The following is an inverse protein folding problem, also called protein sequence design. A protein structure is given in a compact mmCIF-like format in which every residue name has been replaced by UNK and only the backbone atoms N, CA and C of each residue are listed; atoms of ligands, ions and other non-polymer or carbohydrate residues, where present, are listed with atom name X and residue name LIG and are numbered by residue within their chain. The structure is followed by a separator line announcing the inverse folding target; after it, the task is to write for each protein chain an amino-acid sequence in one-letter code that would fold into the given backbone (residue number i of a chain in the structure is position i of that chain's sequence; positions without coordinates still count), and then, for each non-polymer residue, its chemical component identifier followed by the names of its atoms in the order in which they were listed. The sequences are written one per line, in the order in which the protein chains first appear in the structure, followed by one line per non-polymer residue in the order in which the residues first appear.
data_IF_919073840999
#
_entry.id   IF_919073840999
#
_cell.length_a   1.000
_cell.length_b   1.000
_cell.length_c   1.000
_cell.angle_alpha   90.00
_cell.angle_beta   90.00
_cell.angle_gamma   90.00
#
_symmetry.space_group_name_H-M   'P 1'
#
loop_
_entity.id
_entity.type
_entity.pdbx_description
1 polymer ?
#
# COMPACT_ATOMS: atom_id res chain seq x y z
N UNK A 1 8.27 10.58 -4.77
CA UNK A 1 9.17 10.89 -5.14
C UNK A 1 8.15 10.78 -6.80
N UNK A 2 6.84 9.78 -6.84
CA UNK A 2 6.38 10.34 -8.71
C UNK A 2 5.36 10.79 -8.02
N UNK A 3 4.53 11.16 -7.23
CA UNK A 3 3.39 12.44 -7.10
C UNK A 3 3.98 13.08 -6.84
N UNK A 4 5.26 12.98 -6.27
CA UNK A 4 6.12 14.47 -5.52
C UNK A 4 6.60 15.15 -6.91
N UNK A 5 7.34 14.31 -8.48
CA UNK A 5 7.40 14.57 -9.27
C UNK A 5 6.45 15.22 -10.12
N UNK A 6 4.99 14.63 -10.34
CA UNK A 6 3.99 15.54 -11.10
C UNK A 6 3.66 16.46 -10.20
N UNK A 7 3.44 16.77 -9.04
CA UNK A 7 3.57 17.38 -7.69
C UNK A 7 4.24 19.19 -8.65
N UNK A 8 5.54 18.81 -8.66
CA UNK A 8 6.18 19.88 -9.34
C UNK A 8 6.50 20.35 -10.50
N UNK A 9 5.38 19.81 -11.04
CA UNK A 9 5.44 19.58 -12.76
C UNK A 9 6.36 19.02 -14.05
N UNK A 10 7.15 18.61 -13.29
CA UNK A 10 7.93 17.34 -13.75
C UNK A 10 7.50 16.14 -14.19
N UNK A 11 6.53 16.02 -14.36
CA UNK A 11 5.07 14.93 -14.83
C UNK A 11 5.68 13.96 -15.89
N UNK A 12 7.20 14.20 -17.10
CA UNK A 12 7.45 13.30 -17.87
C UNK A 12 7.94 12.56 -16.87
N UNK A 13 9.11 13.28 -15.90
CA UNK A 13 9.85 11.97 -14.86
C UNK A 13 9.08 10.86 -14.44
N UNK A 14 8.07 11.51 -13.41
CA UNK A 14 7.07 10.63 -12.89
C UNK A 14 6.26 9.17 -13.07
N UNK A 15 6.29 8.73 -14.64
CA UNK A 15 6.16 7.99 -14.74
C UNK A 15 6.98 6.54 -15.13
N UNK A 16 8.40 6.47 -15.38
CA UNK A 16 8.90 5.77 -14.92
C UNK A 16 9.30 5.19 -13.55
N UNK A 17 9.45 6.52 -12.73
CA UNK A 17 9.23 6.14 -10.92
C UNK A 17 7.56 5.38 -11.09
N UNK A 18 6.81 5.87 -11.39
CA UNK A 18 5.57 4.83 -11.42
C UNK A 18 5.73 3.47 -11.55
N UNK A 19 6.32 3.30 -12.63
CA UNK A 19 5.81 1.59 -13.55
C UNK A 19 6.95 1.07 -12.51
N UNK A 20 7.93 1.49 -11.74
CA UNK A 20 9.05 0.93 -11.32
C UNK A 20 8.43 0.11 -9.79
N UNK A 21 7.59 1.31 -9.37
CA UNK A 21 6.74 1.37 -7.90
C UNK A 21 5.82 0.29 -8.30
N UNK A 22 5.19 0.51 -9.15
CA UNK A 22 4.15 -0.77 -9.67
C UNK A 22 4.73 -2.09 -9.87
N UNK A 23 5.56 -2.22 -10.27
CA UNK A 23 6.11 -3.43 -10.26
C UNK A 23 6.59 -4.40 -9.03
N UNK A 24 7.11 -3.09 -8.18
CA UNK A 24 7.30 -3.51 -6.32
C UNK A 24 6.60 -3.91 -6.16
N UNK A 25 5.34 -3.26 -6.69
CA UNK A 25 3.70 -3.36 -5.56
C UNK A 25 3.14 -4.85 -6.35
N UNK A 26 3.39 -4.85 -7.58
CA UNK A 26 3.16 -6.24 -8.14
C UNK A 26 3.15 -7.89 -7.51
N UNK A 27 4.94 -7.73 -7.46
CA UNK A 27 5.21 -8.72 -6.77
C UNK A 27 5.39 -8.78 -5.46
N UNK A 28 4.55 -8.19 -4.53
CA UNK A 28 4.02 -8.29 -3.43
C UNK A 28 2.41 -8.98 -3.22
N UNK A 29 2.42 -10.49 -2.35
CA UNK A 29 1.50 -11.07 -2.13
C UNK A 29 0.59 -10.53 -1.00
N UNK A 30 0.72 -9.20 -0.79
CA UNK A 30 0.01 -8.51 0.02
C UNK A 30 -1.36 -8.41 -0.59
N UNK A 31 -2.56 -8.57 0.42
CA UNK A 31 -3.94 -8.14 0.23
C UNK A 31 -3.93 -6.89 0.22
N UNK A 32 -3.33 -6.07 0.25
CA UNK A 32 -3.36 -4.29 -0.11
C UNK A 32 -3.02 -4.05 -1.41
N UNK A 33 -2.63 -5.53 -2.13
CA UNK A 33 -1.44 -5.41 -3.50
C UNK A 33 -2.24 -4.49 -4.61
N UNK A 34 -4.05 -4.77 -4.84
CA UNK A 34 -4.62 -4.56 -5.79
C UNK A 34 -4.91 -2.65 -5.31
N UNK A 35 -5.44 -2.41 -4.13
CA UNK A 35 -5.22 -1.61 -3.54
C UNK A 35 -4.43 -0.26 -3.70
N UNK A 36 -3.46 -0.62 -3.43
CA UNK A 36 -2.08 -0.04 -3.45
C UNK A 36 -1.80 0.19 -4.95
N UNK A 37 -1.98 -0.51 -5.32
CA UNK A 37 -1.62 -0.02 -7.17
C UNK A 37 -3.05 1.01 -7.70
N UNK A 38 -4.28 0.16 -7.38
CA UNK A 38 -5.60 1.67 -7.63
C UNK A 38 -5.16 2.85 -6.95
N UNK A 39 -4.88 3.03 -6.10
CA UNK A 39 -4.24 4.15 -5.42
C UNK A 39 -3.40 5.12 -6.11
N UNK A 40 -1.91 4.45 -6.67
CA UNK A 40 -1.08 4.62 -7.13
C UNK A 40 -1.27 5.12 -8.44
N UNK A 41 -2.00 3.97 -9.57
CA UNK A 41 -2.58 4.76 -10.68
C UNK A 41 -3.56 6.35 -10.75
N UNK A 42 -4.53 6.04 -9.58
CA UNK A 42 -5.03 7.18 -9.06
C UNK A 42 -4.60 8.79 -8.76
N UNK A 43 -3.58 8.41 -8.32
CA UNK A 43 -2.69 9.82 -7.69
C UNK A 43 -1.69 10.12 -9.36
N UNK A 44 -1.08 8.84 -10.10
CA UNK A 44 -1.03 9.18 -11.45
C UNK A 44 -1.68 10.39 -12.53
N UNK A 45 -2.58 9.36 -12.23
CA UNK A 45 -3.68 9.90 -13.18
C UNK A 45 -4.30 10.78 -13.24
N UNK A 46 -3.87 11.63 -11.91
CA UNK A 46 -4.43 13.21 -11.36
C UNK A 46 -3.76 14.13 -11.52
N UNK A 47 -2.29 13.47 -12.13
CA UNK A 47 -1.47 14.62 -12.78
C UNK A 47 -1.46 16.17 -12.26
N UNK A 48 -1.09 16.10 -11.01
CA UNK A 48 -1.55 17.73 -10.16
C UNK A 48 -0.64 18.49 -10.32
N UNK A 49 -0.16 19.33 -11.29
CA UNK A 49 0.80 19.95 -11.65
C UNK A 49 0.15 21.54 -11.05
N UNK A 50 1.22 21.85 -9.95
CA UNK A 50 1.13 23.00 -8.92
C UNK A 50 0.69 24.18 -10.41
N UNK A 51 1.90 23.84 -11.40
CA UNK A 51 1.97 25.09 -12.39
C UNK A 51 1.71 24.08 -13.78
N UNK A 52 0.95 24.35 -14.25
CA UNK A 52 0.43 23.88 -15.98
C UNK A 52 1.69 24.76 -16.55
N UNK A 53 2.55 24.73 -16.86
CA UNK A 53 3.62 25.31 -17.43
C UNK A 53 3.71 25.07 -18.74
N UNK A 54 3.79 23.90 -19.16
CA UNK A 54 3.75 23.20 -20.98
C UNK A 54 2.30 23.51 -21.63
N UNK A 55 1.31 23.76 -20.68
CA UNK A 55 -0.24 24.65 -21.10
C UNK A 55 0.30 25.97 -21.79
N UNK A 56 0.76 26.88 -20.59
CA UNK A 56 1.36 27.95 -20.66
C UNK A 56 2.50 28.49 -22.00
N UNK A 57 2.87 27.47 -21.69
CA UNK A 57 3.94 27.52 -22.82
C UNK A 57 3.63 26.87 -24.35
N UNK A 58 2.61 26.06 -24.15
CA UNK A 58 2.09 25.87 -25.99
C UNK A 58 0.99 26.71 -25.92
N UNK A 59 0.60 27.51 -25.34
CA UNK A 59 -0.72 29.01 -25.42
C UNK A 59 0.16 30.24 -25.76
N UNK A 60 1.71 30.54 -25.32
CA UNK A 60 2.54 31.45 -25.75
C UNK A 60 2.91 31.22 -26.73
N UNK A 61 3.33 30.17 -26.79
CA UNK A 61 3.57 30.08 -28.92
C UNK A 61 2.76 29.62 -29.45
N UNK A 62 1.32 29.74 -29.53
CA UNK A 62 0.69 29.89 -30.58
C UNK A 62 -0.15 30.90 -30.36
N UNK A 63 0.50 32.32 -29.63
CA UNK A 63 0.19 33.89 -29.52
C UNK A 63 -1.29 33.88 -28.86
N UNK A 64 -0.97 33.11 -28.03
CA UNK A 64 -2.59 33.69 -26.96
C UNK A 64 -2.48 34.70 -25.90
N UNK A 65 -3.30 35.85 -26.09
CA UNK A 65 -3.31 37.07 -25.63
C UNK A 65 -3.56 36.53 -23.71
N UNK A 66 -4.06 35.87 -22.98
CA UNK A 66 -3.91 35.28 -22.27
C UNK A 66 -3.73 33.49 -21.37
N UNK A 67 -2.08 33.40 -21.72
CA UNK A 67 -2.12 32.10 -21.66
C UNK A 67 -2.05 31.52 -20.43
N UNK A 68 -2.10 32.27 -19.41
CA UNK A 68 -2.28 31.65 -17.83
C UNK A 68 -3.73 31.48 -17.85
N UNK A 69 -4.80 32.23 -18.62
CA UNK A 69 -6.52 32.12 -18.27
C UNK A 69 -6.61 30.38 -18.16
N UNK A 70 -5.62 29.48 -18.44
CA UNK A 70 -5.95 28.09 -18.19
C UNK A 70 -5.80 27.15 -16.57
N UNK A 71 -4.96 28.11 -15.90
CA UNK A 71 -4.57 27.26 -14.76
C UNK A 71 -6.04 27.32 -13.85
N UNK A 72 -6.65 27.97 -13.60
CA UNK A 72 -7.73 27.67 -12.42
C UNK A 72 -8.80 26.88 -12.94
N UNK A 73 -9.65 26.84 -14.17
CA UNK A 73 -10.01 25.57 -14.31
C UNK A 73 -9.32 24.00 -14.63
N UNK A 74 -7.84 24.03 -14.74
CA UNK A 74 -7.12 22.56 -14.48
C UNK A 74 -7.04 22.68 -13.10
N UNK A 75 -6.78 23.59 -12.04
CA UNK A 75 -6.95 23.36 -10.88
C UNK A 75 -8.30 22.71 -9.82
N UNK A 76 -9.06 23.36 -10.44
CA UNK A 76 -10.18 23.09 -9.93
C UNK A 76 -10.74 21.66 -10.85
N UNK A 77 -10.31 21.08 -12.03
CA UNK A 77 -10.87 20.00 -12.49
C UNK A 77 -9.95 19.12 -11.74
N UNK A 78 -8.91 18.85 -11.59
CA UNK A 78 -7.69 17.73 -10.72
C UNK A 78 -8.12 17.86 -9.27
N UNK A 79 -9.20 18.74 -9.05
CA UNK A 79 -9.25 19.04 -7.57
C UNK A 79 -10.69 18.03 -7.47
N UNK A 80 -11.25 18.19 -8.19
CA UNK A 80 -13.27 17.87 -8.31
C UNK A 80 -12.43 15.97 -8.84
N UNK A 81 -11.09 15.68 -9.79
CA UNK A 81 -10.58 14.49 -9.95
C UNK A 81 -10.42 13.95 -8.43
N UNK A 82 -9.35 13.95 -8.20
CA UNK A 82 -9.17 13.70 -6.31
C UNK A 82 -10.52 13.61 -5.50
N UNK A 83 -11.41 14.26 -5.41
CA UNK A 83 -12.53 14.90 -4.23
C UNK A 83 -13.53 12.90 -5.12
N UNK A 84 -13.65 12.69 -6.44
CA UNK A 84 -14.34 11.80 -6.18
C UNK A 84 -13.99 10.33 -6.73
N UNK A 85 -12.50 10.45 -7.48
CA UNK A 85 -11.48 9.20 -8.26
C UNK A 85 -11.07 8.31 -6.29
N UNK A 86 -10.28 9.26 -5.19
CA UNK A 86 -10.20 8.90 -4.43
C UNK A 86 -10.82 7.94 -3.49
N UNK A 87 -12.65 8.48 -3.19
CA UNK A 87 -13.08 7.69 -2.50
C UNK A 87 -13.77 6.57 -3.29
N UNK A 88 -14.19 6.52 -4.58
CA UNK A 88 -14.52 5.37 -5.76
C UNK A 88 -13.46 4.49 -5.02
N UNK A 89 -12.41 4.72 -5.39
CA UNK A 89 -11.02 3.71 -5.26
C UNK A 89 -10.89 3.09 -3.61
N UNK A 90 -11.26 3.64 -2.97
CA UNK A 90 -11.16 3.26 -1.77
C UNK A 90 -12.37 2.33 -0.80
N UNK A 91 -13.50 2.71 -2.06
CA UNK A 91 -14.93 1.92 -1.39
C UNK A 91 -14.71 0.64 -2.66
N UNK A 92 -13.87 0.84 -4.07
CA UNK A 92 -14.29 -0.59 -4.66
C UNK A 92 -13.22 -1.19 -4.51
N UNK A 93 -12.11 -1.07 -4.42
CA UNK A 93 -10.59 -1.95 -3.41
C UNK A 93 -10.25 -2.29 -1.91
N UNK A 94 -11.08 -1.37 -0.96
CA UNK A 94 -11.27 -1.61 0.60
C UNK A 94 -11.19 -3.09 0.55
N UNK A 95 -10.17 -3.22 1.29
CA UNK A 95 -9.60 -4.84 1.75
C UNK A 95 -10.26 -4.85 2.71
N UNK A 96 -11.34 -6.46 2.79
CA UNK A 96 -11.72 -6.61 3.99
C UNK A 96 -11.12 -6.86 5.24
N UNK A 97 -11.07 -6.34 6.49
CA UNK A 97 -9.96 -7.18 7.22
C UNK A 97 -10.23 -8.12 7.88
N UNK A 98 -9.65 -9.50 7.11
CA UNK A 98 -10.18 -10.83 7.97
C UNK A 98 -9.46 -10.57 9.65
N UNK A 99 -10.50 -10.64 10.61
CA UNK A 99 -10.08 -10.62 11.93
C UNK A 99 -8.98 -11.53 11.93
N UNK A 100 -8.44 -11.52 12.83
CA UNK A 100 -7.03 -11.98 13.37
C UNK A 100 -7.59 -13.32 14.13
N UNK A 101 -7.96 -14.61 13.16
CA UNK A 101 -8.54 -15.74 13.86
C UNK A 101 -7.48 -16.71 13.73
N UNK A 102 -6.35 -16.51 12.68
CA UNK A 102 -5.03 -17.29 12.78
C UNK A 102 -4.19 -17.49 13.76
N UNK A 103 -3.92 -16.00 14.87
CA UNK A 103 -2.51 -15.47 15.65
C UNK A 103 -3.60 -16.16 17.03
N UNK A 104 -4.36 -16.97 17.40
CA UNK A 104 -5.37 -18.03 18.65
C UNK A 104 -5.23 -19.19 18.29
N UNK A 105 -4.98 -19.46 17.22
CA UNK A 105 -4.79 -20.94 16.42
C UNK A 105 -3.79 -21.59 16.68
N UNK A 106 -2.69 -21.21 16.31
CA UNK A 106 -0.91 -20.93 16.76
C UNK A 106 -0.81 -20.99 18.38
N UNK A 107 -0.93 -19.78 18.96
CA UNK A 107 -0.27 -19.96 20.04
C UNK A 107 -1.25 -21.09 21.07
N UNK A 108 -2.17 -21.82 20.51
CA UNK A 108 -2.86 -22.63 21.29
C UNK A 108 -2.05 -23.73 21.23
N UNK A 109 -1.63 -24.19 19.79
CA UNK A 109 -1.22 -25.14 19.36
C UNK A 109 0.75 -25.38 19.82
N UNK A 110 1.36 -23.78 20.23
CA UNK A 110 2.20 -23.64 20.53
C UNK A 110 2.12 -24.21 22.36
N UNK A 111 1.33 -23.35 22.89
CA UNK A 111 1.38 -24.01 24.47
C UNK A 111 1.10 -25.66 24.32
N UNK A 112 0.23 -25.81 23.47
CA UNK A 112 -0.13 -27.33 24.01
C UNK A 112 1.29 -28.42 23.78
N UNK A 113 1.73 -28.10 22.65
CA UNK A 113 3.15 -28.43 22.71
C UNK A 113 4.39 -29.02 23.57
N UNK A 114 4.21 -27.05 23.96
CA UNK A 114 5.16 -26.97 25.63
C UNK A 114 4.64 -28.08 26.51
N UNK A 115 3.01 -28.31 26.79
CA UNK A 115 2.38 -28.50 27.87
C UNK A 115 2.95 -30.55 28.16
N UNK A 116 2.76 -31.09 26.29
CA UNK A 116 3.42 -32.18 26.21
C UNK A 116 4.84 -32.45 26.54
N UNK A 117 5.48 -31.82 26.03
CA UNK A 117 7.08 -31.63 26.15
C UNK A 117 7.60 -31.85 28.22
N UNK A 118 6.66 -30.88 29.10
CA UNK A 118 6.92 -30.90 30.34
C UNK A 118 6.56 -32.08 30.97
N UNK A 119 5.28 -32.50 30.47
CA UNK A 119 4.70 -33.54 31.37
C UNK A 119 5.26 -34.92 31.02
N UNK A 120 5.59 -34.95 29.40
CA UNK A 120 6.84 -36.28 28.80
C UNK A 120 8.13 -35.98 30.35
N UNK A 121 9.08 -34.93 30.39
CA UNK A 121 10.05 -34.74 31.32
C UNK A 121 9.81 -35.36 32.47
N UNK A 122 8.56 -34.64 33.05
CA UNK A 122 8.44 -35.21 34.65
C UNK A 122 8.19 -36.51 34.83
N UNK A 123 7.44 -37.10 34.37
CA UNK A 123 7.51 -38.71 34.11
C UNK A 123 8.39 -39.34 33.48
N UNK A 124 9.29 -39.27 33.07
CA UNK A 124 10.85 -39.49 32.99
C UNK A 124 11.53 -39.51 33.69
N UNK A 125 11.67 -38.55 34.57
CA UNK A 125 12.05 -38.02 35.63
C UNK A 125 11.93 -39.14 37.43
N UNK A 126 10.52 -38.90 36.89
CA UNK A 126 9.24 -40.08 38.55
C UNK A 126 10.12 -41.55 37.91
N UNK A 127 10.27 -42.23 36.77
CA UNK A 127 10.50 -43.18 36.56
C UNK A 127 11.70 -43.39 36.74
N UNK A 128 12.52 -42.70 36.57
CA UNK A 128 13.94 -43.12 37.05
C UNK A 128 14.46 -43.02 38.63
N UNK A 129 13.74 -42.11 39.13
CA UNK A 129 13.27 -42.06 40.89
C UNK A 129 12.55 -43.19 41.23
N UNK A 130 12.01 -43.45 40.70
CA UNK A 130 11.10 -45.20 41.27
C UNK A 130 12.20 -46.36 41.77
N UNK A 131 13.08 -46.49 40.19
CA UNK A 131 13.88 -47.24 39.67
C UNK A 131 15.12 -46.97 40.75
N UNK A 132 15.37 -45.84 40.96
CA UNK A 132 16.14 -45.81 42.49
C UNK A 132 16.25 -46.02 43.77
N UNK A 133 15.18 -45.74 44.02
CA UNK A 133 14.49 -46.30 44.98
C UNK A 133 14.15 -47.79 45.50
N UNK A 134 14.56 -48.77 44.96
CA UNK A 134 14.16 -49.93 45.04
C UNK A 134 15.85 -50.97 45.21
N UNK A 135 16.62 -50.16 45.78
CA UNK A 135 17.39 -51.05 45.82
C UNK A 135 17.73 -50.90 47.71
#
# INVERSE_FOLDING_TARGET
MNVSANLLGLGALATPYGVRAAALMGESESKYRDYSLAVLFTLNAASLQAIPTSVIALRTAAGSLAPSSVVCPILLSSLFFLLTALPVVIFVYKPKEKKKIGRKSMRRKDAASRRKRTDFAANAEKSKRAEAGTV
#
